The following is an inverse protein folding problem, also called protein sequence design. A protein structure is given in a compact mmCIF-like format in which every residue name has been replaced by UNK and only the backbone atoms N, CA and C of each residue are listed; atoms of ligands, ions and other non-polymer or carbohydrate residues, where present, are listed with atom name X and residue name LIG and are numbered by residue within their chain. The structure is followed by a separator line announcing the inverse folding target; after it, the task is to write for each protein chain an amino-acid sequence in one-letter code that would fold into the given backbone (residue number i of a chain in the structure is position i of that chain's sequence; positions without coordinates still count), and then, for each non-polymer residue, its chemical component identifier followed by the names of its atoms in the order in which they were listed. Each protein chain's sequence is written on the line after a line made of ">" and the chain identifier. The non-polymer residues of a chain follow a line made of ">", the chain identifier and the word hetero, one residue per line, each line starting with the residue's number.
data_IF_567904303243
#
_entry.id   IF_567904303243
#
_cell.length_a   1.000
_cell.length_b   1.000
_cell.length_c   1.000
_cell.angle_alpha   90.00
_cell.angle_beta   90.00
_cell.angle_gamma   90.00
#
_symmetry.space_group_name_H-M   'P 1'
#
loop_
_entity.id
_entity.type
_entity.pdbx_description
1 polymer ?
#
# COMPACT_ATOMS: atom_id res chain seq x y z
N UNK A 1 10.56 -22.90 -8.82
CA UNK A 1 9.98 -21.43 -8.51
C UNK A 1 10.54 -21.03 -7.14
N UNK A 2 10.57 -22.08 -5.69
CA UNK A 2 10.89 -21.71 -4.01
C UNK A 2 11.63 -20.68 -4.32
N UNK A 3 13.11 -20.84 -5.01
CA UNK A 3 14.38 -20.28 -5.00
C UNK A 3 14.32 -18.96 -5.18
N UNK A 4 13.66 -18.12 -6.16
CA UNK A 4 13.50 -17.05 -6.30
C UNK A 4 13.51 -15.50 -5.41
N UNK A 5 12.39 -16.30 -4.83
CA UNK A 5 11.70 -15.73 -3.80
C UNK A 5 12.85 -15.81 -2.40
N UNK A 6 13.52 -16.51 -1.72
CA UNK A 6 14.30 -16.27 -1.09
C UNK A 6 15.61 -15.69 -1.15
N UNK A 7 16.05 -16.01 -2.86
CA UNK A 7 16.95 -15.13 -3.38
C UNK A 7 16.65 -13.49 -3.10
N UNK A 8 15.30 -12.88 -3.48
CA UNK A 8 15.35 -12.08 -3.87
C UNK A 8 14.89 -11.63 -1.99
N UNK A 9 14.35 -11.96 -1.12
CA UNK A 9 14.37 -11.69 0.33
C UNK A 9 16.12 -11.30 0.74
N UNK A 10 16.80 -12.45 0.56
CA UNK A 10 18.12 -12.57 0.68
C UNK A 10 18.95 -11.64 0.16
N UNK A 11 18.61 -11.13 -0.86
CA UNK A 11 19.39 -9.97 -1.60
C UNK A 11 19.06 -8.40 -1.08
N UNK A 12 17.80 -8.33 -0.81
CA UNK A 12 17.10 -7.14 0.26
C UNK A 12 17.45 -6.83 1.49
N UNK A 13 18.14 -8.12 2.47
CA UNK A 13 18.59 -8.04 3.40
C UNK A 13 19.97 -8.11 3.23
N UNK A 14 20.98 -8.30 2.51
CA UNK A 14 22.41 -8.26 2.03
C UNK A 14 22.39 -6.79 1.97
N UNK A 15 21.79 -6.20 1.15
CA UNK A 15 21.95 -4.60 0.61
C UNK A 15 21.96 -3.80 1.80
N UNK A 16 21.00 -3.80 2.90
CA UNK A 16 21.46 -2.97 4.10
C UNK A 16 22.19 -3.63 4.66
N UNK A 17 23.29 -4.41 4.79
CA UNK A 17 24.55 -4.75 5.05
C UNK A 17 25.59 -3.75 4.70
N UNK A 18 25.84 -2.89 3.53
CA UNK A 18 26.21 -2.38 3.18
C UNK A 18 26.28 -0.45 3.33
N UNK A 19 25.23 -0.35 3.98
CA UNK A 19 25.37 1.00 4.22
C UNK A 19 25.96 2.00 5.22
N UNK A 20 26.87 3.23 4.37
CA UNK A 20 27.53 3.75 4.36
C UNK A 20 27.87 4.51 5.67
N UNK A 21 28.69 4.04 6.48
CA UNK A 21 28.73 4.48 7.76
C UNK A 21 29.16 6.04 7.60
N UNK A 22 28.22 7.28 7.77
CA UNK A 22 29.06 8.61 8.07
C UNK A 22 28.94 9.23 9.44
N UNK A 23 29.05 9.81 9.37
CA UNK A 23 30.39 10.27 10.81
C UNK A 23 29.40 11.23 11.71
N UNK A 24 28.45 11.22 11.74
CA UNK A 24 27.16 11.90 12.34
C UNK A 24 26.57 10.86 13.88
N UNK A 25 26.28 11.35 14.56
CA UNK A 25 26.19 10.19 15.75
C UNK A 25 24.29 10.10 15.50
N UNK A 26 23.79 9.14 14.70
CA UNK A 26 23.00 8.44 14.77
C UNK A 26 22.50 8.01 16.49
N UNK A 27 21.52 8.76 16.88
CA UNK A 27 20.69 7.96 18.05
C UNK A 27 20.15 6.90 17.67
N UNK A 28 20.41 5.81 17.90
CA UNK A 28 19.60 4.54 17.54
C UNK A 28 18.33 4.46 16.91
N UNK A 29 17.74 4.24 15.37
CA UNK A 29 16.50 4.76 15.49
C UNK A 29 15.63 3.63 15.81
N UNK A 30 14.41 4.19 16.12
CA UNK A 30 13.80 2.92 17.27
C UNK A 30 14.24 1.35 16.44
N UNK A 31 13.64 0.25 17.24
CA UNK A 31 14.05 -0.96 16.81
C UNK A 31 12.36 -1.02 15.30
N UNK A 32 13.12 -1.05 14.07
CA UNK A 32 12.53 -1.62 12.96
C UNK A 32 12.05 -2.60 12.98
N UNK A 33 12.32 -3.68 13.67
CA UNK A 33 11.93 -5.20 14.59
C UNK A 33 10.30 -4.79 14.53
N UNK A 34 10.37 -3.95 15.88
CA UNK A 34 8.87 -3.73 16.52
C UNK A 34 7.80 -2.86 15.55
N UNK A 35 8.65 -2.07 14.90
CA UNK A 35 7.39 -1.28 13.79
C UNK A 35 7.29 -2.14 12.53
N UNK A 36 7.83 -2.99 12.22
CA UNK A 36 7.65 -4.27 11.13
C UNK A 36 6.64 -5.46 11.42
N UNK A 37 6.18 -5.41 12.94
CA UNK A 37 5.51 -6.82 13.42
C UNK A 37 3.70 -6.39 12.94
N UNK A 38 3.31 -5.27 13.04
CA UNK A 38 2.10 -5.29 12.51
C UNK A 38 1.91 -5.20 11.35
N UNK A 39 2.77 -4.00 9.84
CA UNK A 39 2.46 -4.28 9.28
C UNK A 39 2.72 -5.81 8.28
N UNK A 40 4.01 -6.65 8.73
CA UNK A 40 4.12 -7.93 8.67
C UNK A 40 3.00 -8.81 8.51
N UNK A 41 2.07 -8.31 10.44
CA UNK A 41 1.45 -9.95 10.96
C UNK A 41 -0.32 -9.78 9.40
N UNK A 42 -0.34 -8.14 9.33
CA UNK A 42 -1.82 -7.78 8.25
C UNK A 42 -1.27 -8.28 7.06
N UNK A 43 -0.07 -8.13 6.46
CA UNK A 43 0.62 -8.65 5.35
C UNK A 43 0.10 -10.02 5.22
N UNK A 44 0.77 -10.81 5.89
CA UNK A 44 0.71 -12.50 6.51
C UNK A 44 -0.59 -13.04 6.35
N UNK A 45 -1.39 -12.28 7.29
CA UNK A 45 -2.90 -12.89 7.52
C UNK A 45 -4.01 -12.18 6.08
N UNK A 46 -3.35 -11.59 5.37
CA UNK A 46 -3.90 -11.43 4.42
C UNK A 46 -3.82 -12.33 3.16
N UNK A 47 -2.81 -12.86 2.83
CA UNK A 47 -2.12 -13.65 2.38
C UNK A 47 -2.74 -15.17 3.04
N UNK A 48 -3.05 -15.36 3.72
CA UNK A 48 -3.48 -16.50 4.79
C UNK A 48 -4.72 -16.76 4.10
N UNK A 49 -5.79 -15.49 4.31
CA UNK A 49 -7.17 -15.68 4.22
C UNK A 49 -7.22 -15.32 2.66
N UNK A 50 -6.14 -15.13 2.02
CA UNK A 50 -6.66 -15.52 0.39
C UNK A 50 -7.11 -16.72 0.31
N UNK A 51 -7.95 -16.71 -0.67
CA UNK A 51 -8.65 -17.88 -1.27
C UNK A 51 -9.03 -18.99 -0.40
N UNK A 52 -9.28 -18.56 1.37
CA UNK A 52 -9.62 -19.13 1.87
C UNK A 52 -11.29 -19.57 2.10
N UNK A 53 -12.19 -20.37 2.59
CA UNK A 53 -13.42 -20.52 2.68
C UNK A 53 -14.32 -19.32 3.09
N UNK A 54 -13.80 -18.72 3.81
CA UNK A 54 -14.13 -17.04 4.73
C UNK A 54 -14.51 -16.17 3.53
N UNK A 55 -13.33 -15.80 2.58
CA UNK A 55 -13.41 -15.00 1.31
C UNK A 55 -14.11 -15.17 0.61
N UNK A 56 -14.14 -16.07 0.00
CA UNK A 56 -15.11 -16.87 -0.85
C UNK A 56 -17.08 -16.96 -0.13
N UNK A 57 -17.01 -17.21 0.92
CA UNK A 57 -17.99 -16.78 1.49
C UNK A 57 -18.57 -15.11 1.80
N UNK A 58 -17.55 -14.73 2.23
CA UNK A 58 -17.78 -12.87 2.10
C UNK A 58 -18.35 -12.86 1.01
N UNK A 59 -17.07 -12.57 -0.28
CA UNK A 59 -17.14 -12.58 -1.55
C UNK A 59 -18.92 -12.61 -2.18
N UNK A 60 -19.34 -13.53 -2.09
CA UNK A 60 -20.63 -14.18 -2.31
C UNK A 60 -21.81 -13.71 -1.94
N UNK A 61 -21.71 -13.56 -0.52
CA UNK A 61 -22.46 -12.79 0.70
C UNK A 61 -22.58 -11.54 0.28
N UNK A 62 -21.59 -10.81 0.33
CA UNK A 62 -21.38 -9.10 -0.82
C UNK A 62 -21.99 -8.92 -1.92
N UNK A 63 -21.59 -9.85 -2.98
CA UNK A 63 -22.13 -9.85 -4.37
C UNK A 63 -23.51 -9.99 -4.23
N UNK A 64 -24.27 -10.77 -3.08
CA UNK A 64 -25.95 -11.40 -3.18
C UNK A 64 -26.17 -9.95 -2.51
N UNK A 65 -25.69 -8.95 -1.72
CA UNK A 65 -26.13 -8.33 -0.98
C UNK A 65 -26.37 -6.83 -1.98
N UNK A 66 -25.44 -6.67 -2.63
CA UNK A 66 -25.05 -5.21 -3.43
C UNK A 66 -25.63 -5.63 -5.00
N UNK A 67 -26.02 -7.16 -5.14
CA UNK A 67 -26.16 -7.49 -6.88
C UNK A 67 -25.07 -7.56 -7.62
N UNK A 68 -25.27 -8.85 -8.07
CA UNK A 68 -24.43 -9.81 -8.99
C UNK A 68 -24.13 -9.21 -10.68
N UNK A 69 -25.10 -8.42 -10.83
CA UNK A 69 -24.76 -7.40 -11.89
C UNK A 69 -24.35 -5.73 -11.85
N UNK A 70 -23.68 -5.58 -10.29
CA UNK A 70 -23.69 -4.15 -10.27
C UNK A 70 -21.90 -4.17 -10.42
N UNK A 71 -21.59 -3.48 -11.31
CA UNK A 71 -20.00 -3.00 -11.73
C UNK A 71 -19.71 -1.20 -12.31
N UNK A 72 -18.97 -0.69 -10.91
CA UNK A 72 -18.99 0.29 -11.12
C UNK A 72 -17.24 0.67 -11.25
N UNK A 73 -16.95 2.13 -12.07
CA UNK A 73 -15.61 2.43 -12.40
C UNK A 73 -15.10 3.67 -11.71
N UNK A 74 -15.92 3.97 -10.56
CA UNK A 74 -15.74 5.04 -9.65
C UNK A 74 -14.33 4.66 -9.43
N UNK A 75 -13.80 3.51 -8.70
CA UNK A 75 -12.98 3.27 -8.47
C UNK A 75 -11.63 3.57 -8.97
N UNK A 76 -12.16 2.93 -10.59
CA UNK A 76 -10.80 3.49 -11.62
C UNK A 76 -10.27 5.15 -11.09
N UNK A 77 -11.14 5.99 -10.84
CA UNK A 77 -10.87 7.38 -10.32
C UNK A 77 -10.65 7.39 -8.96
N UNK A 78 -10.95 7.11 -8.07
CA UNK A 78 -11.16 7.50 -6.97
C UNK A 78 -9.67 7.35 -6.33
N UNK A 79 -9.02 5.77 -7.06
CA UNK A 79 -7.82 4.92 -6.48
C UNK A 79 -6.44 6.34 -6.58
N UNK A 80 -7.10 7.79 -7.45
CA UNK A 80 -6.13 8.68 -7.33
C UNK A 80 -6.26 10.14 -6.12
N UNK A 81 -7.56 10.10 -5.72
CA UNK A 81 -7.92 10.86 -5.06
C UNK A 81 -7.19 11.18 -3.67
N UNK A 82 -6.33 10.43 -3.01
CA UNK A 82 -5.47 10.88 -2.15
C UNK A 82 -4.55 12.00 -2.78
N UNK A 83 -3.58 11.69 -3.81
CA UNK A 83 -3.06 12.58 -4.70
C UNK A 83 -3.43 14.01 -4.82
N UNK A 84 -4.63 13.79 -5.27
CA UNK A 84 -5.73 15.03 -5.26
C UNK A 84 -5.99 15.50 -4.18
N UNK A 85 -5.78 15.32 -3.19
CA UNK A 85 -5.94 15.92 -1.66
C UNK A 85 -4.84 15.86 -1.14
N UNK A 86 -3.48 15.44 -1.64
CA UNK A 86 -2.18 16.03 -1.50
C UNK A 86 -2.36 17.27 -1.46
N UNK A 87 -2.28 17.73 -3.33
CA UNK A 87 -2.20 19.32 -3.74
C UNK A 87 -3.12 19.90 -3.35
N UNK A 88 -4.01 19.40 -3.26
CA UNK A 88 -5.79 20.56 -3.31
C UNK A 88 -5.41 21.08 -1.84
N UNK A 89 -5.06 20.31 -0.61
CA UNK A 89 -4.52 21.02 0.84
C UNK A 89 -3.55 21.66 0.82
N UNK A 90 -2.27 21.23 -0.22
CA UNK A 90 -1.29 22.92 -0.37
C UNK A 90 -1.91 23.94 -0.67
N UNK A 91 -2.65 24.03 -2.18
CA UNK A 91 -2.72 24.80 -2.43
C UNK A 91 -3.78 25.69 -2.08
N UNK A 92 -4.87 24.74 -0.77
CA UNK A 92 -5.47 25.61 -0.03
C UNK A 92 -4.96 26.19 1.56
N UNK A 93 -3.57 26.34 1.39
CA UNK A 93 -2.75 26.81 2.08
C UNK A 93 -2.73 26.09 3.76
N UNK A 94 -3.35 24.82 3.48
CA UNK A 94 -3.29 23.74 4.99
C UNK A 94 -1.57 23.63 4.98
N UNK A 95 -1.04 23.72 6.09
CA UNK A 95 0.04 23.65 6.98
C UNK A 95 0.40 22.05 6.68
N UNK A 96 1.07 21.85 5.40
CA UNK A 96 1.95 20.05 5.48
C UNK A 96 3.38 20.48 6.37
N UNK A 97 4.05 18.70 6.59
CA UNK A 97 4.89 18.59 7.19
C UNK A 97 5.95 18.68 6.12
N UNK A 98 6.37 18.47 4.79
CA UNK A 98 6.83 19.33 3.96
C UNK A 98 6.55 20.09 2.85
N UNK A 99 7.78 20.96 2.11
CA UNK A 99 7.33 21.59 1.06
C UNK A 99 7.08 20.73 -0.10
N UNK A 100 6.23 21.04 -1.09
CA UNK A 100 5.58 19.93 -2.55
C UNK A 100 6.31 19.24 -2.95
N UNK A 101 7.83 20.18 -2.93
CA UNK A 101 9.04 19.29 -3.58
C UNK A 101 9.06 18.21 -3.01
N UNK A 102 9.07 17.41 -2.02
CA UNK A 102 9.87 16.46 -0.96
C UNK A 102 8.51 15.55 -0.98
N UNK A 103 7.31 16.02 -0.91
CA UNK A 103 5.55 15.65 -0.89
C UNK A 103 5.54 14.77 -2.29
N UNK A 104 5.78 15.70 -2.69
CA UNK A 104 5.68 14.88 -4.25
C UNK A 104 7.29 13.82 -4.94
N UNK A 105 8.26 13.94 -4.10
CA UNK A 105 9.79 12.59 -4.09
C UNK A 105 9.04 11.71 -3.02
N UNK A 106 8.69 11.75 -2.38
CA UNK A 106 7.95 10.60 -1.56
C UNK A 106 6.46 10.03 -1.57
N UNK A 107 5.70 10.81 -2.20
CA UNK A 107 4.90 10.20 -3.68
C UNK A 107 5.01 9.43 -4.34
N UNK A 108 5.96 9.83 -5.26
CA UNK A 108 7.17 8.78 -6.23
C UNK A 108 7.90 7.34 -5.96
N UNK A 109 8.11 7.94 -4.41
CA UNK A 109 9.23 6.83 -4.03
C UNK A 109 8.26 5.98 -3.48
N UNK A 110 6.93 6.12 -2.67
CA UNK A 110 5.80 5.49 -2.61
C UNK A 110 5.50 4.85 -3.79
N UNK A 111 4.99 4.99 -4.63
CA UNK A 111 3.94 4.34 -5.74
C UNK A 111 5.19 3.37 -6.39
N UNK A 112 6.34 4.22 -6.44
CA UNK A 112 7.30 2.79 -7.34
C UNK A 112 7.46 1.57 -6.55
N UNK A 113 7.59 1.99 -4.80
CA UNK A 113 7.66 0.92 -3.95
C UNK A 113 6.26 -0.30 -4.08
N UNK A 114 5.39 0.47 -4.04
CA UNK A 114 4.18 0.10 -3.98
C UNK A 114 4.02 -1.01 -4.98
N UNK A 115 3.88 -0.36 -6.29
CA UNK A 115 3.98 -1.09 -7.93
C UNK A 115 4.61 -2.23 -7.42
N UNK A 116 6.66 -2.25 -7.51
CA UNK A 116 7.29 -3.60 -7.37
C UNK A 116 6.68 -4.54 -6.41
N UNK A 117 6.03 -4.05 -5.18
CA UNK A 117 5.97 -5.22 -4.05
C UNK A 117 4.48 -5.94 -4.62
N UNK A 118 3.76 -4.79 -5.25
CA UNK A 118 2.10 -5.34 -5.45
C UNK A 118 2.36 -6.21 -7.20
N UNK A 119 3.41 -5.80 -7.56
CA UNK A 119 3.59 -6.99 -8.86
C UNK A 119 4.40 -7.81 -8.47
N UNK A 120 5.01 -8.27 -7.38
CA UNK A 120 6.10 -9.23 -7.08
C UNK A 120 5.01 -10.28 -5.94
N UNK A 121 4.01 -9.64 -5.63
CA UNK A 121 3.25 -10.75 -4.59
C UNK A 121 1.78 -11.07 -5.70
N UNK A 122 1.59 -10.48 -6.48
CA UNK A 122 0.61 -10.91 -7.25
C UNK A 122 1.45 -12.57 -7.89
N UNK A 123 2.62 -12.18 -8.37
CA UNK A 123 3.23 -13.11 -9.23
C UNK A 123 3.53 -14.25 -8.23
N UNK A 124 3.47 -14.25 -7.33
CA UNK A 124 4.22 -15.35 -6.15
C UNK A 124 2.81 -15.96 -5.42
N UNK A 125 1.75 -15.09 -5.47
CA UNK A 125 0.49 -15.69 -4.61
C UNK A 125 0.14 -16.54 -5.42
N UNK A 126 -0.34 -16.52 -6.97
CA UNK A 126 -1.44 -17.00 -8.00
C UNK A 126 -2.68 -17.27 -7.96
N UNK A 127 -3.52 -16.15 -7.60
CA UNK A 127 -5.08 -16.37 -7.26
C UNK A 127 -5.44 -15.59 -8.20
N UNK A 128 -6.55 -16.84 -8.91
CA UNK A 128 -7.22 -17.18 -9.81
C UNK A 128 -7.91 -15.91 -9.65
N UNK A 129 -8.54 -14.92 -10.96
CA UNK A 129 -9.58 -13.52 -10.92
C UNK A 129 -11.02 -14.63 -10.83
N UNK A 130 -12.17 -13.84 -10.24
CA UNK A 130 -13.63 -14.41 -10.14
C UNK A 130 -14.34 -14.57 -11.40
N UNK A 131 -13.48 -13.74 -12.65
CA UNK A 131 -13.63 -14.22 -13.78
C UNK A 131 -13.23 -15.16 -14.68
N UNK A 132 -11.84 -15.86 -13.91
CA UNK A 132 -11.18 -16.77 -14.79
C UNK A 132 -10.10 -15.77 -15.96
N UNK A 133 -10.23 -14.45 -15.81
CA UNK A 133 -9.14 -13.98 -16.60
C UNK A 133 -7.50 -14.13 -16.26
N UNK A 134 -7.07 -14.17 -15.39
CA UNK A 134 -5.59 -14.19 -15.05
C UNK A 134 -5.55 -14.73 -13.32
N UNK A 135 -4.44 -15.42 -12.97
CA UNK A 135 -4.04 -15.69 -11.68
C UNK A 135 -3.27 -14.32 -11.23
N UNK A 136 -3.81 -13.16 -11.64
CA UNK A 136 -3.20 -11.71 -10.34
C UNK A 136 -3.67 -11.25 -9.71
N UNK A 137 -4.68 -11.81 -9.24
CA UNK A 137 -5.99 -11.18 -8.63
C UNK A 137 -5.62 -11.01 -7.13
N UNK A 138 -4.35 -11.05 -6.15
CA UNK A 138 -4.20 -10.50 -4.75
C UNK A 138 -2.51 -9.89 -5.28
N UNK A 139 -2.79 -8.92 -4.18
CA UNK A 139 -2.98 -8.10 -3.56
C UNK A 139 -4.09 -7.04 -4.42
N UNK A 140 -4.74 -6.53 -4.55
CA UNK A 140 -5.74 -5.36 -5.51
C UNK A 140 -4.62 -4.25 -5.85
N UNK A 141 -4.65 -3.75 -7.38
CA UNK A 141 -3.53 -2.90 -7.37
C UNK A 141 -4.14 -1.42 -6.84
N UNK A 142 -5.45 -1.40 -7.45
CA UNK A 142 -6.11 -0.19 -6.57
C UNK A 142 -6.13 0.25 -5.64
N UNK A 143 -6.14 -0.67 -4.17
CA UNK A 143 -6.21 -0.41 -3.12
C UNK A 143 -4.95 -0.38 -2.61
N UNK A 144 -3.69 -0.76 -2.83
CA UNK A 144 -2.33 -0.65 -2.87
C UNK A 144 -1.90 0.83 -3.14
N UNK A 145 -2.55 0.85 -4.40
CA UNK A 145 -1.64 2.50 -4.77
C UNK A 145 -2.47 3.70 -4.11
N UNK A 146 -3.47 3.28 -3.63
CA UNK A 146 -4.60 4.32 -2.95
C UNK A 146 -4.26 3.98 -1.75
N UNK A 147 -4.07 3.19 -1.05
CA UNK A 147 -3.11 2.89 0.26
C UNK A 147 -2.22 3.71 0.72
N UNK A 148 -1.30 3.89 -0.22
CA UNK A 148 0.44 4.24 -0.31
C UNK A 148 0.09 5.96 -0.67
N UNK A 149 -0.73 6.28 -1.45
CA UNK A 149 -1.36 7.62 -1.40
C UNK A 149 -1.48 8.50 -0.61
N UNK A 150 -2.36 7.61 0.44
CA UNK A 150 -2.92 7.66 1.47
C UNK A 150 -2.43 7.96 2.79
N UNK A 151 -1.10 7.04 2.87
CA UNK A 151 -0.43 7.12 3.42
C UNK A 151 0.52 8.12 3.69
N UNK A 152 0.82 9.20 2.16
CA UNK A 152 1.70 10.18 2.04
C UNK A 152 0.83 11.56 2.35
N UNK A 153 -0.24 11.28 2.47
CA UNK A 153 -1.61 12.39 3.01
C UNK A 153 -0.95 12.19 3.83
N UNK A 154 -1.25 10.97 5.28
CA UNK A 154 -1.06 10.91 6.34
C UNK A 154 0.64 11.44 7.33
N UNK A 155 1.63 11.39 6.52
CA UNK A 155 2.94 11.77 7.10
C UNK A 155 2.68 12.94 6.92
N UNK A 156 1.94 13.70 6.02
CA UNK A 156 2.20 15.12 5.49
C UNK A 156 0.56 16.03 5.97
N UNK A 157 0.01 15.58 6.65
CA UNK A 157 -0.92 16.45 7.89
C UNK A 157 -1.22 16.16 9.24
N UNK A 158 -0.27 15.09 9.71
CA UNK A 158 -1.00 13.80 10.46
C UNK A 158 -0.56 14.96 11.90
N UNK A 159 0.28 16.12 11.71
CA UNK A 159 0.70 17.19 13.21
C UNK A 159 -0.25 18.28 12.52
N UNK A 160 -0.56 18.64 11.58
CA UNK A 160 -1.36 19.47 11.15
C UNK A 160 -3.23 19.31 11.46
N UNK A 161 -3.54 18.37 10.71
CA UNK A 161 -5.13 17.81 10.74
C UNK A 161 -4.81 17.13 10.32
N UNK A 162 -5.67 16.29 11.46
CA UNK A 162 -5.45 14.59 11.71
C UNK A 162 -7.07 14.08 10.70
N UNK A 163 -7.85 14.80 10.62
CA UNK A 163 -8.72 14.41 9.51
C UNK A 163 -8.44 14.36 8.47
N UNK A 164 -8.07 15.36 8.00
CA UNK A 164 -7.02 15.25 6.31
C UNK A 164 -6.10 14.24 6.43
N UNK A 165 -5.48 13.98 7.13
CA UNK A 165 -4.60 12.79 7.20
C UNK A 165 -5.46 11.31 7.14
N UNK A 166 -6.23 11.15 7.75
CA UNK A 166 -7.08 9.44 7.59
C UNK A 166 -7.97 10.00 6.16
N UNK A 167 -8.14 11.29 5.75
CA UNK A 167 -9.47 11.09 4.68
C UNK A 167 -8.71 10.21 3.04
N UNK A 168 -7.21 10.23 3.27
CA UNK A 168 -6.69 9.22 2.07
C UNK A 168 -6.96 7.63 1.84
N UNK A 169 -7.22 7.43 3.35
CA UNK A 169 -7.32 5.81 3.67
C UNK A 169 -9.00 5.15 3.24
N UNK A 170 -9.62 6.73 3.23
CA UNK A 170 -11.08 6.05 3.04
C UNK A 170 -11.45 5.32 1.16
N UNK A 171 -10.78 5.76 0.34
CA UNK A 171 -10.80 5.86 -0.67
C UNK A 171 -10.12 4.21 -1.06
N UNK A 172 -8.96 3.56 -0.15
CA UNK A 172 -8.69 2.60 -0.42
C UNK A 172 -9.60 1.61 -0.53
N UNK A 173 -10.17 1.38 -1.62
CA UNK A 173 -11.02 -0.54 -1.89
C UNK A 173 -10.53 -1.21 -3.32
#
# INVERSE_FOLDING_TARGET
>A
MKSSLTILLTIFTLIQLSAQVDSTSIKPKGNLFKKSIVPLSLIGTGILLSDSGFEKSFNTTTRNWVGNDYETSLDDYTRYAPVATLYIADLAGVKAENHWFDQTKNLAISMILTDVFTRAIKKNVFKTRPDGSNDNAFPSGHTSITFASGSVVYEEFKNSNSLLAYSGYGFAT
#
